data_IF_973974252644
#
_entry.id   IF_973974252644
#
_cell.length_a   1.000
_cell.length_b   1.000
_cell.length_c   1.000
_cell.angle_alpha   90.00
_cell.angle_beta   90.00
_cell.angle_gamma   90.00
#
_symmetry.space_group_name_H-M   'P 1'
#
loop_
_entity.id
_entity.type
_entity.pdbx_description
1 polymer ?
#
# COMPACT_ATOMS: atom_id res chain seq x y z
N UNK A 1 14.97 16.70 -10.82
CA UNK A 1 15.47 15.50 -9.98
C UNK A 1 14.29 15.41 -8.74
N UNK A 2 14.28 13.92 -8.71
CA UNK A 2 13.32 13.41 -7.59
C UNK A 2 14.17 13.00 -6.58
N UNK A 3 14.60 13.15 -5.10
CA UNK A 3 14.82 12.64 -4.17
C UNK A 3 13.91 11.77 -3.75
N UNK A 4 14.06 10.43 -3.24
CA UNK A 4 13.16 9.96 -2.95
C UNK A 4 13.72 8.91 -1.41
N UNK A 5 13.27 9.24 -0.24
CA UNK A 5 13.57 8.54 1.11
C UNK A 5 12.64 7.08 1.73
N UNK A 6 13.91 6.46 1.78
CA UNK A 6 13.73 5.08 1.99
C UNK A 6 13.26 5.04 3.76
N UNK A 7 13.40 3.95 3.72
CA UNK A 7 12.68 4.02 5.69
C UNK A 7 14.04 3.76 6.22
N UNK A 8 14.30 4.62 7.56
CA UNK A 8 15.75 4.23 8.43
C UNK A 8 15.92 2.92 9.06
N UNK A 9 14.64 2.37 9.20
CA UNK A 9 14.86 1.10 9.96
C UNK A 9 14.52 -0.26 8.79
N UNK A 10 14.78 -0.17 7.10
CA UNK A 10 14.67 -1.25 6.44
C UNK A 10 15.62 -1.18 5.33
N UNK A 11 15.79 -2.16 4.68
CA UNK A 11 16.02 -2.62 3.56
C UNK A 11 15.58 -2.38 2.41
N UNK A 12 15.56 -1.18 1.35
CA UNK A 12 14.35 -1.49 0.32
C UNK A 12 15.07 -2.08 -0.70
N UNK A 13 14.13 -3.28 -1.04
CA UNK A 13 14.19 -4.78 -1.41
C UNK A 13 12.74 -4.86 -1.91
N UNK A 14 12.81 -5.98 -2.80
CA UNK A 14 11.81 -6.72 -3.65
C UNK A 14 11.40 -7.96 -1.88
N UNK A 15 12.66 -8.15 -1.74
CA UNK A 15 12.61 -9.64 -0.63
C UNK A 15 12.14 -9.03 0.48
N UNK A 16 12.44 -7.67 0.86
CA UNK A 16 11.53 -7.08 1.97
C UNK A 16 10.49 -7.10 2.21
N UNK A 17 10.07 -7.88 2.43
CA UNK A 17 8.09 -7.57 2.28
C UNK A 17 7.37 -7.65 3.63
N UNK A 18 8.34 -7.09 4.55
CA UNK A 18 7.48 -6.92 6.00
C UNK A 18 6.74 -5.82 6.16
N UNK A 19 7.05 -4.78 5.26
CA UNK A 19 6.65 -3.24 5.05
C UNK A 19 5.98 -2.65 4.26
N UNK A 20 5.11 -2.83 3.87
CA UNK A 20 4.08 -2.29 2.87
C UNK A 20 4.50 -1.10 2.62
N UNK A 21 5.04 0.33 3.06
CA UNK A 21 5.33 1.38 2.72
C UNK A 21 6.93 0.94 2.16
N UNK A 22 8.03 0.15 2.55
CA UNK A 22 8.63 0.10 1.87
C UNK A 22 8.91 -0.77 0.15
N UNK A 23 8.11 -1.54 0.41
CA UNK A 23 7.18 -2.27 -1.05
C UNK A 23 6.96 -0.90 -1.76
N UNK A 24 5.90 0.16 -1.59
CA UNK A 24 5.77 1.65 -2.32
C UNK A 24 6.80 1.89 -3.09
N UNK A 25 8.32 2.60 -1.71
CA UNK A 25 9.76 2.83 -2.66
C UNK A 25 10.58 2.21 -3.59
N UNK A 26 10.20 0.28 -2.91
CA UNK A 26 11.06 -0.28 -4.61
C UNK A 26 10.66 0.04 -5.73
N UNK A 27 8.83 0.14 -5.38
CA UNK A 27 8.20 0.04 -7.03
C UNK A 27 7.96 1.68 -7.68
N UNK A 28 8.25 2.39 -6.46
CA UNK A 28 8.32 3.97 -7.05
C UNK A 28 9.50 4.18 -7.98
N UNK A 29 10.36 3.61 -7.32
CA UNK A 29 11.80 3.75 -7.88
C UNK A 29 12.07 3.15 -9.12
N UNK A 30 10.99 1.98 -9.23
CA UNK A 30 10.71 1.21 -10.82
C UNK A 30 9.75 2.22 -11.95
N UNK A 31 9.11 3.10 -11.12
CA UNK A 31 8.21 3.85 -12.25
C UNK A 31 9.01 4.92 -12.66
N UNK A 32 9.51 5.35 -11.94
CA UNK A 32 10.32 6.75 -11.89
C UNK A 32 11.88 6.62 -11.67
N UNK A 33 12.57 7.75 -12.56
CA UNK A 33 14.33 7.94 -12.49
C UNK A 33 14.02 9.03 -11.23
N UNK A 34 15.05 8.38 -9.88
CA UNK A 34 14.77 9.44 -9.09
C UNK A 34 16.48 8.71 -8.25
N UNK A 35 16.61 9.88 -7.73
CA UNK A 35 17.75 9.19 -6.61
C UNK A 35 17.14 9.14 -4.75
N UNK A 36 17.69 7.83 -4.48
CA UNK A 36 16.97 7.14 -3.42
C UNK A 36 18.24 6.59 -2.09
N UNK A 37 17.39 7.52 -1.15
CA UNK A 37 18.25 7.46 -0.03
C UNK A 37 18.07 6.68 1.24
N UNK A 38 18.98 5.24 1.33
CA UNK A 38 18.55 4.52 1.77
C UNK A 38 19.51 3.25 2.69
N UNK A 39 19.40 2.09 3.36
CA UNK A 39 20.48 1.04 3.73
C UNK A 39 21.47 0.95 2.10
N UNK A 40 22.84 0.47 2.67
CA UNK A 40 23.59 0.25 1.32
C UNK A 40 23.08 -1.35 0.78
N UNK A 41 22.25 -2.07 1.52
CA UNK A 41 22.22 -3.27 1.29
C UNK A 41 20.78 -2.91 -0.29
N UNK A 42 19.96 -2.03 -0.10
CA UNK A 42 18.82 -1.68 -1.02
C UNK A 42 19.22 -1.96 -2.41
N UNK A 43 18.16 -2.68 -2.97
CA UNK A 43 18.72 -2.82 -4.35
C UNK A 43 18.08 -2.18 -5.65
N UNK A 44 17.42 -1.15 -5.50
CA UNK A 44 16.64 0.31 -5.97
C UNK A 44 17.72 0.86 -6.82
N UNK A 45 17.62 1.44 -8.35
CA UNK A 45 18.56 2.03 -8.85
C UNK A 45 18.80 3.50 -8.63
N UNK A 46 20.10 3.99 -8.56
CA UNK A 46 20.62 5.15 -8.05
C UNK A 46 20.20 5.00 -6.50
N UNK A 47 20.68 3.76 -5.85
CA UNK A 47 20.46 4.21 -4.42
C UNK A 47 21.76 5.10 -3.72
N UNK A 48 22.08 5.99 -3.10
CA UNK A 48 22.76 6.46 -1.90
C UNK A 48 22.96 5.67 -0.68
N UNK A 49 24.13 5.14 -0.37
CA UNK A 49 23.89 4.89 1.08
C UNK A 49 23.40 5.96 1.84
N UNK A 50 22.77 5.98 3.23
CA UNK A 50 22.79 6.82 4.33
C UNK A 50 23.12 5.77 5.68
N UNK A 51 22.62 4.42 5.99
CA UNK A 51 22.33 3.89 6.58
C UNK A 51 23.28 2.34 6.26
N UNK A 52 23.79 1.49 6.95
CA UNK A 52 24.78 0.56 7.22
C UNK A 52 24.22 -0.58 7.62
N UNK A 53 24.91 -1.76 7.76
CA UNK A 53 24.28 -2.87 8.62
C UNK A 53 24.61 -3.09 9.75
N UNK A 54 25.90 -2.05 10.06
CA UNK A 54 26.41 -2.01 11.31
C UNK A 54 25.71 -0.31 11.75
N UNK A 55 25.16 0.53 11.33
CA UNK A 55 24.25 1.23 11.95
C UNK A 55 22.94 0.50 12.48
N UNK A 56 22.53 -0.04 12.04
CA UNK A 56 21.02 -0.70 12.17
C UNK A 56 21.17 -2.45 13.30
N UNK A 57 22.27 -2.79 13.17
CA UNK A 57 22.94 -3.87 14.19
C UNK A 57 23.53 -3.21 15.47
N UNK A 58 23.31 -1.56 15.65
CA UNK A 58 23.73 -1.05 16.84
C UNK A 58 22.34 -0.66 17.39
N UNK A 59 21.55 0.15 16.29
CA UNK A 59 20.08 0.36 16.74
C UNK A 59 19.43 -0.70 17.75
N UNK A 60 19.44 -2.29 16.78
CA UNK A 60 18.97 -3.02 17.24
C UNK A 60 19.13 -4.42 17.98
N UNK A 61 18.77 -4.63 18.69
CA UNK A 61 19.26 -5.82 19.66
C UNK A 61 18.59 -7.23 19.15
N UNK A 62 17.50 -6.86 18.08
CA UNK A 62 16.72 -8.40 17.46
C UNK A 62 17.06 -8.16 16.21
N UNK A 63 16.30 -9.14 15.44
CA UNK A 63 17.06 -9.65 13.69
C UNK A 63 16.02 -8.57 13.19
N UNK A 64 16.54 -7.19 13.48
CA UNK A 64 15.66 -6.58 12.01
C UNK A 64 15.53 -6.80 10.58
N UNK A 65 15.49 -7.67 10.23
CA UNK A 65 15.37 -8.07 8.81
C UNK A 65 14.17 -8.97 9.25
N UNK A 66 13.84 -9.85 10.16
CA UNK A 66 12.80 -10.63 10.17
C UNK A 66 11.46 -10.45 10.68
N UNK A 67 11.53 -9.36 12.32
CA UNK A 67 10.90 -8.95 12.69
C UNK A 67 10.32 -7.69 12.50
N UNK A 68 9.20 -7.41 13.29
CA UNK A 68 8.68 -6.15 13.17
C UNK A 68 9.30 -5.31 13.80
N UNK A 69 9.36 -3.60 13.25
CA UNK A 69 10.47 -2.97 13.59
C UNK A 69 9.64 -2.12 15.10
N UNK A 70 10.43 -1.31 15.71
CA UNK A 70 10.23 -0.78 16.85
C UNK A 70 10.48 0.87 15.91
N UNK A 71 9.58 1.70 16.56
CA UNK A 71 9.93 3.13 15.83
C UNK A 71 10.23 4.16 16.90
N UNK A 72 11.15 4.57 17.11
CA UNK A 72 12.04 5.63 17.61
C UNK A 72 12.60 6.42 16.91
N UNK A 73 12.53 7.43 16.64
CA UNK A 73 13.05 8.58 15.68
C UNK A 73 14.54 9.14 16.54
N UNK A 74 14.60 8.82 17.87
CA UNK A 74 15.68 8.97 18.98
C UNK A 74 16.89 8.08 18.52
N UNK A 75 16.85 6.47 17.91
CA UNK A 75 17.55 5.64 17.79
C UNK A 75 18.58 5.71 16.86
N UNK A 76 19.72 5.22 16.95
CA UNK A 76 21.23 5.60 15.91
C UNK A 76 20.95 5.43 14.41
N UNK A 77 20.10 4.06 14.06
CA UNK A 77 19.49 4.47 12.98
C UNK A 77 18.98 5.54 12.21
N UNK A 78 18.06 5.67 12.74
CA UNK A 78 17.10 7.34 11.96
C UNK A 78 18.42 7.91 12.47
N UNK A 79 18.85 8.30 13.64
CA UNK A 79 19.94 9.81 13.58
C UNK A 79 21.19 9.21 12.58
N UNK A 80 21.26 8.42 12.36
CA UNK A 80 22.22 8.43 10.87
C UNK A 80 21.68 8.87 9.88
N UNK A 81 20.33 7.79 9.82
CA UNK A 81 19.93 8.51 8.22
C UNK A 81 19.78 9.77 8.14
N UNK A 82 19.26 10.41 9.56
CA UNK A 82 18.60 12.29 8.48
C UNK A 82 20.45 12.77 8.79
N UNK A 83 21.08 12.00 9.54
CA UNK A 83 22.21 13.38 9.48
C UNK A 83 23.25 12.90 7.71
N UNK A 84 22.83 11.80 7.34
CA UNK A 84 23.83 11.75 6.08
C UNK A 84 22.90 11.81 4.67
N UNK A 85 21.85 11.48 5.04
CA UNK A 85 20.55 12.04 4.09
C UNK A 85 20.70 13.53 3.87
N UNK A 86 20.61 14.31 4.73
CA UNK A 86 20.49 15.27 4.90
C UNK A 86 21.99 15.93 3.79
N UNK A 87 22.93 15.52 4.47
CA UNK A 87 24.26 16.02 3.33
C UNK A 87 24.58 15.39 2.73
N UNK A 88 24.10 14.37 2.03
CA UNK A 88 23.90 13.90 1.10
C UNK A 88 22.73 14.61 -0.34
N UNK A 89 21.83 14.51 0.24
CA UNK A 89 20.67 15.64 -0.63
C UNK A 89 21.78 16.99 -0.79
N UNK A 90 21.44 17.41 0.47
CA UNK A 90 22.66 18.94 -0.22
C UNK A 90 23.79 18.82 -1.34
N UNK A 91 24.51 17.97 -1.46
CA UNK A 91 25.22 17.99 -2.37
C UNK A 91 24.72 18.00 -4.09
N UNK A 92 23.33 17.34 -3.96
CA UNK A 92 22.70 16.84 -4.99
C UNK A 92 21.80 17.82 -5.45
N UNK A 93 21.11 18.00 -4.43
CA UNK A 93 19.89 18.90 -5.36
C UNK A 93 19.64 20.23 -6.02
N UNK A 94 18.98 20.65 -6.24
CA UNK A 94 18.91 21.87 -7.38
C UNK A 94 17.70 22.50 -6.92
N UNK A 95 17.27 23.72 -6.85
CA UNK A 95 15.87 24.42 -6.53
C UNK A 95 14.59 23.89 -7.54
N UNK A 96 13.70 23.91 -6.68
CA UNK A 96 12.85 23.09 -7.52
C UNK A 96 12.28 21.92 -7.89
N UNK A 97 13.61 20.41 -7.02
CA UNK A 97 13.57 19.34 -6.76
C UNK A 97 12.76 18.92 -6.04
N UNK A 98 12.00 17.91 -6.61
CA UNK A 98 10.76 17.05 -5.29
C UNK A 98 11.58 15.91 -4.42
N UNK A 99 11.24 16.08 -2.88
CA UNK A 99 11.25 15.15 -1.92
C UNK A 99 10.36 14.25 -1.56
N UNK A 100 10.32 13.47 -1.61
CA UNK A 100 9.49 12.39 -1.20
C UNK A 100 9.14 11.53 0.02
N UNK A 101 9.24 11.81 1.56
CA UNK A 101 8.79 11.24 2.41
C UNK A 101 7.96 10.19 2.93
N UNK A 102 8.37 8.88 1.60
CA UNK A 102 7.34 7.45 2.18
C UNK A 102 7.30 6.94 3.87
N UNK A 103 8.10 7.60 4.19
CA UNK A 103 7.80 7.29 5.96
C UNK A 103 7.23 8.56 6.69
N UNK A 104 6.45 9.26 5.67
CA UNK A 104 5.87 10.62 6.59
C UNK A 104 6.55 11.13 7.59
N UNK A 105 6.25 11.95 8.67
CA UNK A 105 6.72 12.43 9.67
C UNK A 105 8.20 11.76 10.45
N UNK A 106 8.14 10.59 10.14
CA UNK A 106 9.22 9.40 10.15
C UNK A 106 11.00 10.12 9.84
N UNK A 107 10.69 10.78 8.71
CA UNK A 107 12.08 11.40 7.79
C UNK A 107 11.76 12.99 7.32
N UNK A 108 10.67 13.39 8.47
CA UNK A 108 10.58 14.82 8.31
C UNK A 108 11.95 15.63 8.83
N UNK A 109 12.77 15.67 9.62
CA UNK A 109 13.52 15.95 9.75
C UNK A 109 14.51 16.39 8.82
N UNK A 110 14.97 15.55 8.11
CA UNK A 110 15.50 15.29 6.31
C UNK A 110 14.98 16.63 5.39
N UNK A 111 13.46 16.33 5.57
CA UNK A 111 13.01 17.48 4.42
C UNK A 111 12.93 18.77 5.24
N UNK A 112 12.96 18.97 6.43
CA UNK A 112 13.08 20.42 7.06
C UNK A 112 14.48 20.93 6.86
N UNK A 113 15.39 20.37 6.42
CA UNK A 113 17.10 20.87 6.31
C UNK A 113 16.73 21.52 5.10
N UNK A 114 15.85 20.92 4.21
CA UNK A 114 15.83 21.41 2.74
C UNK A 114 14.51 22.28 2.46
N UNK A 115 14.26 23.23 2.58
CA UNK A 115 13.22 24.25 2.85
C UNK A 115 12.97 24.73 1.22
N UNK A 116 13.74 24.79 0.33
CA UNK A 116 14.34 25.14 -1.06
C UNK A 116 13.47 24.03 -1.62
N UNK A 117 13.34 22.67 -1.24
CA UNK A 117 12.73 21.67 -2.37
C UNK A 117 11.33 21.38 -1.83
N UNK A 118 10.71 20.47 -2.91
CA UNK A 118 8.94 20.89 -3.08
C UNK A 118 8.63 19.55 -2.57
N UNK A 119 8.41 19.42 -1.10
CA UNK A 119 8.23 18.20 -0.09
C UNK A 119 6.83 18.24 -0.66
N UNK A 120 6.63 16.76 -1.10
CA UNK A 120 5.28 16.01 -1.13
C UNK A 120 5.16 14.73 -0.58
N UNK A 121 4.23 14.65 0.55
CA UNK A 121 4.27 13.21 1.12
C UNK A 121 3.36 12.05 0.06
N UNK A 122 3.94 10.99 -0.54
CA UNK A 122 2.94 10.32 -0.94
C UNK A 122 2.67 8.97 -0.70
N UNK A 123 1.46 8.28 -0.76
CA UNK A 123 0.72 7.06 -0.77
C UNK A 123 0.35 6.67 1.10
N UNK A 124 -0.31 8.11 1.17
CA UNK A 124 -0.63 7.98 2.42
C UNK A 124 -1.79 7.43 2.65
N UNK A 125 -1.40 6.32 3.14
CA UNK A 125 -2.29 4.94 3.97
C UNK A 125 -2.81 5.11 5.74
N UNK A 126 -2.59 6.36 6.39
CA UNK A 126 -2.69 6.70 7.74
C UNK A 126 -3.74 7.92 7.69
N UNK A 127 -4.11 7.94 9.06
CA UNK A 127 -5.50 9.04 9.30
C UNK A 127 -4.32 10.01 10.11
N UNK A 128 -3.55 10.03 10.67
CA UNK A 128 -3.12 11.60 11.62
C UNK A 128 -1.12 11.46 11.29
N UNK A 129 -0.82 12.31 11.65
CA UNK A 129 1.20 12.84 11.63
C UNK A 129 1.42 13.37 10.29
N UNK A 130 0.61 13.88 9.31
CA UNK A 130 0.72 14.52 8.15
C UNK A 130 0.84 16.07 8.14
N UNK A 131 2.03 16.61 7.37
CA UNK A 131 2.78 17.64 8.15
C UNK A 131 2.84 18.23 6.28
N UNK A 132 3.47 17.77 5.37
CA UNK A 132 3.88 18.08 4.37
C UNK A 132 2.45 19.11 3.68
N UNK A 133 3.09 20.45 3.01
CA UNK A 133 1.87 21.15 2.05
C UNK A 133 1.07 20.40 1.33
N UNK A 134 1.81 19.40 0.35
CA UNK A 134 1.23 18.85 -0.90
C UNK A 134 1.45 17.18 -0.17
N UNK A 135 0.03 16.22 0.02
CA UNK A 135 -0.39 15.28 0.32
C UNK A 135 -0.98 14.04 -1.15
N UNK A 136 -0.67 13.17 -0.83
CA UNK A 136 -1.04 12.19 -1.97
C UNK A 136 -1.55 11.24 -1.00
N UNK A 137 -3.08 10.72 -0.99
CA UNK A 137 -3.79 9.87 -0.71
C UNK A 137 -3.91 8.54 -1.39
N UNK A 138 -3.78 7.52 -0.74
CA UNK A 138 -4.09 6.13 -1.54
C UNK A 138 -5.56 5.75 -1.85
N UNK A 139 -6.44 6.20 -1.39
CA UNK A 139 -8.02 6.54 -1.15
C UNK A 139 -8.60 7.27 -1.11
N UNK A 140 -9.60 7.51 -1.90
CA UNK A 140 -10.78 8.55 -0.96
C UNK A 140 -10.92 8.24 0.08
N UNK A 141 -11.10 6.72 0.52
CA UNK A 141 -11.33 6.64 1.84
C UNK A 141 -10.47 7.00 3.28
N UNK A 142 -9.05 6.94 2.93
CA UNK A 142 -8.63 7.46 3.70
C UNK A 142 -8.46 9.17 3.58
N UNK A 143 -8.38 9.26 2.38
CA UNK A 143 -8.62 10.89 2.22
C UNK A 143 -9.38 11.89 3.41
N UNK A 144 -10.84 11.23 3.44
CA UNK A 144 -11.88 11.78 3.78
C UNK A 144 -11.74 11.38 5.34
N UNK A 145 -11.46 10.36 5.50
CA UNK A 145 -11.01 10.18 7.14
C UNK A 145 -10.01 11.10 7.75
N UNK A 146 -8.84 11.19 6.76
CA UNK A 146 -8.21 12.25 7.69
C UNK A 146 -9.13 13.52 7.81
N UNK A 147 -9.06 13.66 6.63
CA UNK A 147 -9.79 15.09 6.59
C UNK A 147 -11.63 15.60 8.09
N UNK A 148 -11.94 14.16 8.27
CA UNK A 148 -12.65 13.85 9.14
C UNK A 148 -12.33 14.03 10.54
N UNK A 149 -10.89 13.47 11.08
CA UNK A 149 -10.25 13.63 12.39
C UNK A 149 -9.67 15.16 12.42
N UNK A 150 -8.90 16.00 11.33
CA UNK A 150 -8.28 16.78 11.38
C UNK A 150 -9.21 18.10 11.34
N UNK A 151 -10.31 18.05 10.61
CA UNK A 151 -10.94 19.91 9.98
C UNK A 151 -12.44 19.17 10.51
N UNK A 152 -12.96 19.05 11.75
CA UNK A 152 -13.86 18.11 12.08
C UNK A 152 -14.98 19.92 12.23
N UNK A 153 -14.10 20.57 12.75
CA UNK A 153 -15.51 22.40 13.14
C UNK A 153 -15.28 22.73 11.64
N UNK A 154 -14.50 22.63 11.05
CA UNK A 154 -14.64 23.48 9.56
C UNK A 154 -14.28 22.89 8.28
N UNK A 155 -14.43 21.41 8.12
CA UNK A 155 -14.68 20.99 7.13
C UNK A 155 -13.62 21.26 5.62
N UNK A 156 -12.45 22.04 6.14
CA UNK A 156 -11.65 22.56 5.00
C UNK A 156 -10.55 21.56 4.78
N UNK A 157 -10.70 21.72 3.55
CA UNK A 157 -9.68 20.99 2.63
C UNK A 157 -8.37 21.56 2.12
N UNK A 158 -7.35 21.39 1.69
CA UNK A 158 -5.78 21.75 1.08
C UNK A 158 -6.47 21.66 -0.43
N UNK A 159 -5.75 22.95 -0.86
CA UNK A 159 -6.39 22.62 -2.48
C UNK A 159 -5.44 21.60 -3.28
N UNK A 160 -4.28 21.14 -3.22
CA UNK A 160 -3.30 20.05 -3.65
C UNK A 160 -3.20 19.18 -3.56
N UNK A 161 -4.28 18.92 -2.03
CA UNK A 161 -4.24 17.18 -1.77
C UNK A 161 -4.87 16.38 -2.99
N UNK A 162 -4.01 15.63 -3.20
CA UNK A 162 -5.20 14.42 -4.41
C UNK A 162 -5.02 13.20 -3.88
N UNK A 163 -5.64 12.40 -4.45
CA UNK A 163 -6.25 10.85 -4.39
C UNK A 163 -5.51 9.96 -5.59
N UNK A 164 -4.14 9.39 -5.40
CA UNK A 164 -3.91 8.46 -6.61
C UNK A 164 -3.25 6.85 -5.86
N UNK A 165 -3.61 6.08 -6.15
CA UNK A 165 -4.00 4.96 -5.68
C UNK A 165 -2.66 3.99 -5.30
N UNK A 166 -2.25 2.96 -4.92
CA UNK A 166 -0.96 2.48 -4.78
C UNK A 166 -1.00 1.52 -6.00
N UNK A 167 0.25 0.75 -6.41
CA UNK A 167 0.60 0.69 -7.77
C UNK A 167 1.24 -0.78 -7.84
N UNK A 168 1.24 -1.47 -8.94
CA UNK A 168 1.67 -2.66 -8.76
C UNK A 168 2.35 -2.90 -9.76
N UNK A 169 3.44 -3.76 -9.97
CA UNK A 169 4.14 -4.58 -11.05
C UNK A 169 3.12 -5.74 -11.49
N UNK A 170 2.43 -5.44 -12.41
CA UNK A 170 2.00 -6.72 -12.87
C UNK A 170 2.68 -8.57 -13.32
N UNK A 171 3.77 -8.07 -13.33
CA UNK A 171 4.36 -8.85 -13.72
C UNK A 171 5.04 -9.77 -12.48
N UNK A 172 4.50 -9.42 -11.22
CA UNK A 172 5.37 -10.12 -10.14
C UNK A 172 3.33 -10.94 -9.38
N UNK A 173 2.31 -11.04 -10.62
CA UNK A 173 1.63 -11.81 -10.24
C UNK A 173 1.41 -12.74 -11.50
N UNK A 174 0.50 -13.81 -11.46
CA UNK A 174 0.32 -14.82 -12.06
C UNK A 174 -0.97 -15.17 -12.14
N UNK A 175 -1.66 -15.82 -13.45
CA UNK A 175 -2.87 -15.96 -13.64
C UNK A 175 -2.65 -17.91 -13.66
N UNK A 176 -3.06 -18.68 -13.08
CA UNK A 176 -3.04 -19.85 -13.31
C UNK A 176 -4.70 -20.71 -12.70
N UNK A 177 -4.80 -22.16 -13.77
CA UNK A 177 -5.81 -22.75 -13.88
C UNK A 177 -6.39 -22.85 -11.78
N UNK A 178 -7.73 -22.52 -11.25
CA UNK A 178 -7.94 -22.93 -9.99
C UNK A 178 -8.21 -23.92 -9.25
N UNK A 179 -7.48 -23.98 -8.60
CA UNK A 179 -7.62 -25.12 -6.81
C UNK A 179 -8.98 -24.86 -6.62
N UNK A 180 -9.65 -26.15 -5.77
CA UNK A 180 -10.71 -25.86 -5.14
C UNK A 180 -10.50 -25.39 -3.24
N UNK A 181 -9.81 -24.51 -3.52
CA UNK A 181 -10.05 -23.54 -2.14
C UNK A 181 -10.04 -22.01 -1.96
N UNK A 182 -10.78 -21.36 -1.00
CA UNK A 182 -10.97 -20.13 -1.02
C UNK A 182 -9.69 -19.63 -0.62
N UNK A 183 -8.79 -18.41 -0.39
CA UNK A 183 -7.89 -17.80 0.50
C UNK A 183 -8.44 -17.05 1.42
N UNK A 184 -7.77 -17.04 2.47
CA UNK A 184 -7.59 -15.35 3.37
C UNK A 184 -6.05 -15.44 3.34
N UNK A 185 -5.53 -14.01 2.93
CA UNK A 185 -4.44 -13.87 2.89
C UNK A 185 -3.97 -12.08 3.74
N UNK A 186 -3.04 -12.28 4.86
CA UNK A 186 -3.17 -11.36 5.39
C UNK A 186 -2.84 -11.45 7.05
N UNK A 187 -2.23 -10.82 8.22
CA UNK A 187 -2.29 -10.71 9.33
C UNK A 187 -3.11 -11.53 10.41
N UNK A 188 -3.06 -12.27 11.23
CA UNK A 188 -4.08 -13.17 11.33
C UNK A 188 -4.82 -12.64 13.01
N UNK A 189 -5.30 -11.57 13.00
CA UNK A 189 -5.94 -11.38 13.79
C UNK A 189 -7.26 -10.28 13.98
N UNK A 190 -7.98 -9.97 14.68
CA UNK A 190 -9.44 -9.84 14.30
C UNK A 190 -10.01 -8.81 13.83
N UNK A 191 -9.28 -7.63 13.68
CA UNK A 191 -9.09 -6.53 12.92
C UNK A 191 -9.27 -6.97 11.41
N UNK A 192 -8.36 -8.30 11.05
CA UNK A 192 -8.65 -8.74 9.55
C UNK A 192 -9.69 -9.32 9.39
N UNK A 193 -10.79 -9.69 9.90
CA UNK A 193 -12.08 -10.58 10.10
C UNK A 193 -11.78 -12.03 9.94
N UNK A 194 -10.60 -12.88 9.78
CA UNK A 194 -10.43 -13.78 10.06
C UNK A 194 -11.21 -15.20 10.28
N UNK A 195 -12.05 -14.45 11.56
CA UNK A 195 -13.28 -15.28 11.85
C UNK A 195 -14.17 -15.47 10.86
N UNK A 196 -14.51 -14.42 10.29
CA UNK A 196 -15.81 -14.18 9.53
C UNK A 196 -15.67 -14.80 8.58
N UNK A 197 -13.78 -14.78 7.59
CA UNK A 197 -13.69 -16.14 6.65
C UNK A 197 -13.93 -17.27 7.20
N UNK A 198 -13.38 -18.01 8.38
CA UNK A 198 -13.29 -19.48 8.77
C UNK A 198 -15.38 -19.82 8.61
N UNK A 199 -15.76 -18.71 9.32
CA UNK A 199 -17.21 -19.28 9.24
C UNK A 199 -17.98 -19.22 8.01
N UNK A 200 -18.00 -18.02 7.36
CA UNK A 200 -18.46 -17.48 6.06
C UNK A 200 -18.36 -19.14 5.06
N UNK A 201 -16.37 -19.49 5.46
CA UNK A 201 -16.18 -20.99 4.47
C UNK A 201 -16.99 -22.23 4.61
N UNK A 202 -17.09 -22.50 6.16
CA UNK A 202 -17.85 -23.35 6.59
C UNK A 202 -19.13 -23.37 6.39
N UNK A 203 -20.69 -22.31 6.58
CA UNK A 203 -21.42 -22.50 5.88
C UNK A 203 -21.84 -22.24 4.58
N UNK A 204 -20.82 -21.96 3.37
CA UNK A 204 -20.57 -21.79 2.28
C UNK A 204 -20.28 -23.36 1.79
N UNK A 205 -19.73 -24.38 2.96
CA UNK A 205 -19.37 -25.74 2.10
C UNK A 205 -18.32 -25.76 1.45
N UNK A 206 -17.05 -24.10 1.69
CA UNK A 206 -16.37 -24.54 0.77
C UNK A 206 -14.77 -24.49 1.59
N UNK A 207 -13.15 -25.20 1.36
CA UNK A 207 -12.39 -25.32 1.52
C UNK A 207 -11.79 -23.90 1.56
N UNK A 208 -11.14 -23.62 2.53
CA UNK A 208 -10.43 -22.09 3.38
C UNK A 208 -8.49 -21.97 3.23
N UNK A 209 -8.10 -21.45 2.70
CA UNK A 209 -6.67 -21.56 3.18
C UNK A 209 -6.70 -19.85 4.07
N UNK A 210 -5.75 -20.36 4.79
CA UNK A 210 -5.33 -19.34 5.66
C UNK A 210 -3.80 -18.89 5.41
N UNK A 211 -3.40 -17.91 5.39
CA UNK A 211 -1.84 -17.40 5.09
C UNK A 211 -1.33 -16.06 5.61
N UNK A 212 -0.44 -16.05 6.59
CA UNK A 212 -0.37 -14.62 7.31
C UNK A 212 0.46 -15.22 8.95
N UNK A 213 1.06 -14.00 8.99
CA UNK A 213 1.70 -13.68 10.53
C UNK A 213 0.29 -13.50 11.54
N UNK A 214 1.22 -14.43 12.58
CA UNK A 214 -0.22 -14.98 13.92
C UNK A 214 -0.45 -16.31 14.12
N UNK A 215 -1.26 -16.32 14.54
CA UNK A 215 -2.10 -17.99 14.61
C UNK A 215 -3.51 -17.89 14.83
N UNK A 216 -4.02 -19.36 14.77
CA UNK A 216 -5.29 -19.53 14.59
C UNK A 216 -5.83 -19.38 17.10
N UNK A 217 -4.70 -20.23 17.44
CA UNK A 217 -4.68 -20.07 18.83
C UNK A 217 -5.10 -18.61 19.26
N UNK A 218 -4.74 -17.68 18.91
CA UNK A 218 -4.69 -16.42 19.55
C UNK A 218 -6.20 -15.78 18.74
N UNK A 219 -6.26 -16.09 18.01
CA UNK A 219 -8.20 -16.16 17.74
C UNK A 219 -9.32 -17.18 18.56
N UNK A 220 -8.62 -18.15 19.26
CA UNK A 220 -9.32 -18.34 20.02
C UNK A 220 -9.83 -20.43 20.04
N UNK A 221 -8.92 -20.62 18.58
CA UNK A 221 -9.41 -22.01 17.96
C UNK A 221 -8.35 -22.72 18.72
N UNK A 222 -8.98 -23.47 19.18
CA UNK A 222 -7.74 -24.98 20.38
C UNK A 222 -7.20 -26.02 18.83
N UNK A 223 -8.61 -25.98 18.13
CA UNK A 223 -8.27 -27.18 17.14
C UNK A 223 -8.57 -26.17 15.61
N UNK A 224 -7.95 -26.64 14.39
CA UNK A 224 -7.81 -26.15 13.30
C UNK A 224 -9.40 -26.63 12.49
N UNK A 225 -10.51 -25.75 12.41
CA UNK A 225 -11.49 -26.46 11.43
C UNK A 225 -11.23 -27.48 10.39
N UNK A 226 -11.85 -28.73 10.40
CA UNK A 226 -11.55 -29.55 9.05
C UNK A 226 -11.93 -28.85 7.63
N UNK A 227 -12.30 -27.94 7.07
CA UNK A 227 -12.51 -27.21 6.52
C UNK A 227 -10.90 -26.00 5.99
N UNK A 228 -10.58 -25.83 7.05
CA UNK A 228 -9.55 -24.80 7.12
C UNK A 228 -7.90 -25.57 7.06
N UNK A 229 -6.95 -24.90 5.83
CA UNK A 229 -6.02 -25.40 6.23
C UNK A 229 -5.20 -23.85 6.59
N UNK A 230 -4.27 -24.20 7.17
CA UNK A 230 -3.44 -22.81 8.16
C UNK A 230 -2.15 -23.01 7.52
N UNK A 231 -1.66 -22.26 6.36
CA UNK A 231 -0.90 -22.21 5.39
C UNK A 231 0.75 -21.40 6.48
N UNK A 232 0.02 -20.61 7.45
CA UNK A 232 1.19 -20.21 8.19
C UNK A 232 2.16 -18.82 7.48
N UNK A 233 3.12 -18.01 7.75
CA UNK A 233 3.68 -17.49 6.88
C UNK A 233 4.07 -17.73 5.45
N UNK A 234 3.67 -17.00 4.47
CA UNK A 234 4.09 -16.70 3.15
C UNK A 234 4.73 -16.26 2.19
N UNK A 235 5.82 -16.51 2.21
CA UNK A 235 6.79 -15.81 0.91
C UNK A 235 6.38 -14.67 -0.19
N UNK A 236 6.93 -14.66 -1.11
CA UNK A 236 6.44 -13.98 -1.92
C UNK A 236 6.35 -15.20 -3.13
N UNK A 237 6.80 -16.11 -3.55
CA UNK A 237 6.59 -16.97 -4.08
C UNK A 237 4.94 -18.12 -3.68
N UNK A 238 4.99 -18.04 -2.36
CA UNK A 238 3.84 -18.97 -1.86
C UNK A 238 2.59 -18.20 -1.99
N UNK A 239 2.73 -16.21 -1.38
CA UNK A 239 1.70 -15.90 -1.74
C UNK A 239 1.36 -15.66 -3.08
N UNK A 240 2.23 -15.52 -4.26
CA UNK A 240 2.02 -15.65 -5.42
C UNK A 240 1.22 -16.80 -6.19
N UNK A 241 1.41 -17.74 -5.34
CA UNK A 241 0.70 -19.26 -5.99
C UNK A 241 -0.36 -19.14 -5.14
N UNK A 242 -0.72 -19.24 -3.57
CA UNK A 242 -2.30 -19.03 -3.37
C UNK A 242 -3.21 -18.00 -4.01
N UNK A 243 -2.89 -16.70 -4.29
CA UNK A 243 -2.96 -15.77 -5.35
C UNK A 243 -3.94 -16.16 -6.52
N UNK A 244 -2.82 -16.70 -7.49
CA UNK A 244 -3.37 -17.10 -8.52
C UNK A 244 -4.07 -18.67 -8.01
N UNK A 245 -3.84 -19.27 -7.60
CA UNK A 245 -4.69 -20.42 -7.93
C UNK A 245 -6.00 -20.43 -6.87
N UNK A 246 -6.63 -19.91 -5.70
CA UNK A 246 -7.51 -19.66 -5.22
C UNK A 246 -8.89 -19.24 -6.29
N UNK A 247 -10.17 -19.70 -5.59
CA UNK A 247 -11.32 -19.58 -6.57
C UNK A 247 -11.96 -18.22 -6.52
N UNK A 248 -11.60 -18.08 -5.05
CA UNK A 248 -11.67 -16.01 -4.12
C UNK A 248 -10.90 -16.19 -3.20
N UNK A 249 -10.81 -14.89 -2.65
CA UNK A 249 -10.25 -14.65 -1.60
C UNK A 249 -11.56 -13.66 -0.72
N UNK A 250 -11.42 -13.47 0.42
CA UNK A 250 -12.07 -13.11 1.49
C UNK A 250 -11.06 -12.23 1.97
N UNK A 251 -11.64 -10.72 2.40
CA UNK A 251 -10.86 -10.02 2.49
C UNK A 251 -11.46 -9.25 3.43
N UNK A 252 -12.39 -9.63 4.67
CA UNK A 252 -13.12 -9.05 5.42
C UNK A 252 -12.90 -8.03 6.55
N UNK A 253 -12.04 -6.95 6.26
CA UNK A 253 -11.18 -6.25 7.36
C UNK A 253 -12.57 -5.46 7.97
N UNK A 254 -12.49 -5.46 9.42
CA UNK A 254 -13.25 -4.71 9.91
C UNK A 254 -12.92 -2.87 10.06
N UNK A 255 -11.76 -2.83 10.07
CA UNK A 255 -11.83 -1.48 10.25
C UNK A 255 -11.11 -0.61 8.55
N UNK A 256 -11.67 0.44 9.14
CA UNK A 256 -11.76 1.52 7.98
C UNK A 256 -10.10 1.34 6.89
N UNK A 257 -10.59 0.33 6.06
CA UNK A 257 -8.82 -0.56 5.07
C UNK A 257 -8.69 0.88 4.20
N UNK A 258 -6.90 1.37 4.14
CA UNK A 258 -6.80 2.56 3.72
C UNK A 258 -6.80 2.48 2.47
N UNK A 259 -6.20 1.48 1.78
CA UNK A 259 -6.38 0.85 0.05
C UNK A 259 -6.93 -0.58 -0.05
N UNK A 260 -6.41 -1.23 1.10
CA UNK A 260 -6.84 -3.11 0.47
C UNK A 260 -5.70 -3.81 -0.24
N UNK A 261 -4.37 -3.66 -0.21
CA UNK A 261 -3.39 -4.36 -1.04
C UNK A 261 -3.91 -5.95 -1.65
N UNK A 262 -3.76 -6.38 -0.69
CA UNK A 262 -3.96 -8.12 -0.69
C UNK A 262 -5.16 -8.22 -1.85
N UNK A 263 -6.49 -7.18 -2.08
CA UNK A 263 -7.38 -7.58 -2.57
C UNK A 263 -7.30 -7.44 -3.84
N UNK A 264 -6.33 -5.86 -4.30
CA UNK A 264 -5.33 -5.72 -5.69
C UNK A 264 -4.88 -6.58 -6.39
N UNK A 265 -3.91 -7.01 -5.37
CA UNK A 265 -2.93 -8.26 -5.63
C UNK A 265 -3.82 -9.96 -5.84
N UNK A 266 -4.64 -10.06 -5.03
CA UNK A 266 -5.92 -11.13 -5.94
C UNK A 266 -6.50 -10.88 -7.16
N UNK A 267 -6.90 -9.16 -7.63
CA UNK A 267 -6.99 -9.15 -8.86
C UNK A 267 -6.37 -9.59 -9.88
N UNK A 268 -5.36 -8.56 -9.71
CA UNK A 268 -3.64 -8.68 -10.33
C UNK A 268 -3.63 -10.38 -10.60
N UNK A 269 -4.08 -11.14 -9.76
CA UNK A 269 -3.52 -12.66 -9.90
C UNK A 269 -5.12 -13.61 -10.45
N UNK A 270 -5.96 -12.42 -11.31
CA UNK A 270 -7.16 -13.27 -11.53
C UNK A 270 -8.28 -13.62 -10.62
N UNK A 271 -7.83 -13.42 -9.11
CA UNK A 271 -8.81 -13.98 -8.20
C UNK A 271 -10.07 -13.45 -7.71
N UNK A 272 -10.88 -13.19 -7.71
CA UNK A 272 -12.25 -12.32 -7.38
C UNK A 272 -12.15 -11.98 -5.42
N UNK A 273 -12.55 -10.95 -5.31
CA UNK A 273 -13.30 -10.98 -3.95
C UNK A 273 -13.87 -10.56 -3.00
N UNK A 274 -14.12 -11.63 -2.20
CA UNK A 274 -15.22 -10.96 -1.25
C UNK A 274 -14.83 -10.59 -0.05
N UNK A 275 -15.67 -8.89 0.17
CA UNK A 275 -15.11 -7.75 1.13
C UNK A 275 -16.07 -7.21 2.17
N UNK A 276 -15.47 -6.65 2.78
CA UNK A 276 -16.62 -5.79 3.52
C UNK A 276 -16.93 -4.66 2.57
N UNK A 277 -18.23 -3.69 3.11
CA UNK A 277 -18.77 -2.64 1.83
C UNK A 277 -18.09 -0.98 3.07
N UNK A 278 -17.20 -1.44 3.12
CA UNK A 278 -16.67 -0.10 3.76
C UNK A 278 -15.02 0.36 3.50
N UNK A 279 -14.33 1.37 4.00
CA UNK A 279 -12.92 1.79 3.34
C UNK A 279 -12.84 1.73 1.74
N UNK A 280 -11.34 1.69 1.26
CA UNK A 280 -11.31 1.76 -0.03
C UNK A 280 -11.46 0.41 -0.87
N UNK A 281 -12.12 -0.26 -0.23
CA UNK A 281 -12.95 -1.78 -0.53
C UNK A 281 -14.21 -0.92 -1.54
N UNK A 282 -14.71 -0.01 -1.34
CA UNK A 282 -16.23 0.95 -1.89
C UNK A 282 -15.03 1.43 -3.32
N UNK A 283 -14.50 1.67 -3.32
CA UNK A 283 -13.31 2.18 -4.43
C UNK A 283 -12.94 1.37 -5.37
N UNK A 284 -12.22 0.21 -4.28
CA UNK A 284 -11.32 -0.77 -5.48
C UNK A 284 -11.73 -2.07 -5.70
N UNK A 285 -13.05 -2.62 -5.02
CA UNK A 285 -13.74 -3.73 -5.53
C UNK A 285 -15.24 -3.79 -6.15
N UNK A 286 -15.20 -3.53 -7.51
CA UNK A 286 -16.65 -3.16 -8.07
C UNK A 286 -17.91 -4.00 -7.81
N UNK A 287 -18.74 -4.00 -7.00
CA UNK A 287 -19.43 -5.01 -6.69
C UNK A 287 -20.36 -5.39 -7.83
N UNK A 288 -20.12 -7.15 -8.18
CA UNK A 288 -20.45 -8.13 -9.34
C UNK A 288 -19.74 -8.38 -10.47
N UNK A 289 -18.90 -7.46 -10.04
CA UNK A 289 -18.15 -7.65 -11.39
C UNK A 289 -16.68 -7.83 -10.96
N UNK A 290 -15.61 -7.35 -10.02
CA UNK A 290 -14.65 -7.95 -9.44
C UNK A 290 -14.50 -8.62 -8.14
N UNK A 291 -15.91 -8.69 -7.94
CA UNK A 291 -15.81 -9.38 -6.41
C UNK A 291 -16.98 -8.96 -5.62
N UNK A 292 -17.34 -9.39 -4.55
CA UNK A 292 -18.80 -8.82 -3.71
C UNK A 292 -18.14 -8.04 -2.53
N UNK A 293 -19.18 -7.42 -2.40
CA UNK A 293 -18.79 -5.94 -0.92
C UNK A 293 -19.89 -6.27 -0.24
N UNK A 294 -20.01 -6.75 1.01
CA UNK A 294 -20.87 -7.64 1.99
C UNK A 294 -20.83 -6.68 3.39
N UNK A 295 -21.78 -6.72 4.12
CA UNK A 295 -22.03 -5.67 4.76
C UNK A 295 -22.84 -6.67 6.37
N UNK A 296 -23.19 -7.93 6.11
CA UNK A 296 -23.80 -8.86 7.07
C UNK A 296 -23.03 -10.67 6.73
N UNK A 297 -22.94 -11.30 7.96
CA UNK A 297 -22.64 -12.48 7.49
C UNK A 297 -23.26 -13.01 6.23
N UNK A 298 -24.76 -13.33 6.19
CA UNK A 298 -25.17 -13.64 5.12
C UNK A 298 -24.93 -13.95 3.92
N UNK A 299 -24.10 -12.03 3.61
CA UNK A 299 -24.09 -12.16 2.44
C UNK A 299 -22.61 -12.74 2.06
N UNK A 300 -21.63 -12.53 3.05
CA UNK A 300 -20.82 -13.71 3.26
C UNK A 300 -20.69 -14.62 2.47
N UNK A 301 -21.54 -15.47 2.87
CA UNK A 301 -22.04 -16.92 2.95
C UNK A 301 -22.79 -16.70 1.69
N UNK A 302 -23.19 -15.79 0.99
CA UNK A 302 -24.27 -15.92 -0.63
C UNK A 302 -23.04 -15.51 -1.46
N UNK A 303 -22.22 -14.44 -1.13
CA UNK A 303 -21.10 -14.52 -2.43
C UNK A 303 -20.27 -15.20 -2.39
N UNK A 304 -19.67 -16.18 -1.55
CA UNK A 304 -19.15 -17.25 -1.48
C UNK A 304 -19.73 -18.43 -2.45
N UNK A 305 -20.71 -18.59 -2.40
CA UNK A 305 -21.95 -19.53 -3.00
C UNK A 305 -21.64 -18.82 -4.83
N UNK A 306 -21.59 -17.82 -4.81
CA UNK A 306 -22.20 -17.11 -6.33
C UNK A 306 -20.86 -16.65 -7.10
N UNK A 307 -19.81 -16.62 -6.12
CA UNK A 307 -18.68 -16.08 -6.76
C UNK A 307 -17.99 -16.46 -8.32
N UNK A 308 -18.57 -17.71 -8.71
CA UNK A 308 -18.35 -18.18 -9.90
C UNK A 308 -18.94 -17.82 -10.98
N UNK A 309 -19.78 -16.62 -10.98
CA UNK A 309 -20.17 -15.83 -11.94
C UNK A 309 -19.41 -14.57 -12.14
N UNK A 310 -18.70 -14.38 -11.42
CA UNK A 310 -17.30 -13.36 -11.53
C UNK A 310 -16.28 -13.76 -12.88
N UNK A 311 -16.04 -12.95 -13.46
CA UNK A 311 -15.01 -13.43 -14.42
C UNK A 311 -13.52 -13.07 -13.61
N UNK A 312 -12.70 -14.44 -13.80
CA UNK A 312 -11.41 -13.60 -13.50
C UNK A 312 -9.91 -12.53 -14.55
N UNK A 313 -10.57 -12.62 -15.56
CA UNK A 313 -10.03 -11.86 -16.99
C UNK A 313 -10.27 -10.35 -16.57
N UNK A 314 -11.66 -10.37 -15.95
CA UNK A 314 -12.24 -8.98 -15.92
C UNK A 314 -11.30 -8.28 -14.96
N UNK A 315 -11.39 -9.31 -13.21
CA UNK A 315 -10.72 -8.89 -12.47
C UNK A 315 -9.33 -8.37 -13.16
N UNK A 316 -8.65 -8.95 -13.42
CA UNK A 316 -7.38 -9.00 -13.74
C UNK A 316 -7.01 -7.65 -14.74
N UNK A 317 -8.03 -7.70 -15.97
CA UNK A 317 -7.61 -6.52 -16.44
C UNK A 317 -8.21 -4.80 -15.70
N UNK A 318 -9.29 -5.25 -14.78
CA UNK A 318 -9.69 -4.00 -13.88
C UNK A 318 -8.03 -3.34 -13.12
N UNK A 319 -7.60 -4.14 -12.48
CA UNK A 319 -6.61 -4.14 -11.55
C UNK A 319 -5.12 -3.94 -12.24
N UNK A 320 -4.91 -4.16 -14.11
CA UNK A 320 -4.45 -3.47 -14.54
C UNK A 320 -4.35 -2.41 -15.25
N UNK A 321 -5.41 -1.89 -15.37
CA UNK A 321 -6.24 -0.74 -16.09
C UNK A 321 -6.05 0.56 -14.77
N UNK A 322 -6.26 0.02 -13.97
CA UNK A 322 -6.01 1.00 -12.53
C UNK A 322 -5.01 0.95 -11.33
N UNK A 323 -4.37 -0.25 -11.51
CA UNK A 323 -3.67 0.23 -10.44
C UNK A 323 -2.02 -0.65 -10.97
N UNK A 324 -1.76 -0.80 -12.55
CA UNK A 324 -0.31 -0.88 -12.72
C UNK A 324 0.49 -0.31 -12.69
N UNK A 325 1.89 -0.01 -11.93
CA UNK A 325 2.85 1.16 -12.65
C UNK A 325 2.48 1.91 -13.71
N UNK A 326 2.50 1.33 -15.39
CA UNK A 326 1.98 2.35 -16.19
C UNK A 326 0.98 2.68 -15.86
N UNK A 327 -0.15 2.74 -15.45
CA UNK A 327 -1.60 3.14 -15.12
C UNK A 327 -1.39 4.37 -14.05
N UNK A 328 -0.56 4.20 -13.44
CA UNK A 328 -0.61 4.94 -11.94
C UNK A 328 0.32 6.23 -12.43
N UNK A 329 1.44 5.84 -13.13
CA UNK A 329 2.72 6.64 -13.55
C UNK A 329 2.46 8.10 -14.20
N UNK A 330 1.23 8.38 -14.96
CA UNK A 330 0.98 9.81 -15.70
C UNK A 330 0.16 10.34 -14.45
N UNK A 331 -0.76 9.35 -13.71
CA UNK A 331 -1.18 10.70 -12.34
C UNK A 331 0.04 11.29 -11.58
N UNK A 332 1.37 10.23 -11.33
CA UNK A 332 2.38 11.17 -10.83
C UNK A 332 2.64 12.18 -11.11
N UNK A 333 3.09 11.93 -12.30
CA UNK A 333 3.11 12.84 -13.62
C UNK A 333 2.51 14.68 -13.90
N UNK A 334 1.30 13.82 -13.71
CA UNK A 334 0.36 15.29 -14.20
C UNK A 334 0.27 16.10 -12.79
N UNK A 335 -0.05 15.41 -11.27
CA UNK A 335 0.42 15.72 -10.08
C UNK A 335 1.93 16.60 -10.09
N UNK A 336 3.12 16.16 -10.22
CA UNK A 336 4.06 16.79 -9.97
C UNK A 336 4.38 18.09 -10.98
N UNK A 337 3.78 17.96 -12.20
CA UNK A 337 3.93 19.00 -13.20
C UNK A 337 2.81 20.25 -12.26
N UNK A 338 1.69 19.72 -11.96
CA UNK A 338 0.95 20.77 -11.51
C UNK A 338 1.75 21.60 -10.08
N UNK A 339 1.91 20.69 -9.30
CA UNK A 339 2.68 21.28 -7.79
C UNK A 339 3.66 22.29 -8.18
N UNK A 340 4.90 21.60 -9.25
CA UNK A 340 5.96 22.88 -10.07
C UNK A 340 5.08 24.01 -10.39
N UNK A 341 4.40 23.77 -10.95
CA UNK A 341 4.02 25.37 -11.52
C UNK A 341 3.35 26.05 -10.88
N UNK A 342 2.51 25.76 -9.63
CA UNK A 342 2.28 26.43 -8.48
C UNK A 342 3.33 27.17 -7.51
N UNK A 343 4.33 26.21 -7.57
CA UNK A 343 5.70 26.93 -6.80
C UNK A 343 6.35 27.66 -7.47
N UNK A 344 5.86 27.76 -9.03
CA UNK A 344 7.38 28.81 -9.83
C UNK A 344 5.98 29.92 -10.31
N UNK A 345 4.94 29.92 -10.89
CA UNK A 345 4.41 30.83 -11.62
C UNK A 345 3.23 30.98 -10.34
N UNK A 346 2.79 30.29 -9.24
CA UNK A 346 1.65 30.54 -8.40
C UNK A 346 -0.04 29.74 -9.08
N UNK A 347 -0.81 29.56 -8.45
CA UNK A 347 -1.70 29.04 -8.31
C UNK A 347 -3.05 29.44 -9.04
N UNK A 348 -2.86 30.65 -10.05
CA UNK A 348 -3.21 31.30 -11.48
C UNK A 348 -3.05 30.37 -12.66
N UNK A 349 -1.61 30.08 -12.84
CA UNK A 349 -1.38 29.59 -14.23
C UNK A 349 -2.03 28.78 -14.49
N UNK A 350 -2.74 28.81 -15.71
CA UNK A 350 -3.48 27.74 -16.47
C UNK A 350 -2.50 26.90 -17.47
N UNK A 351 -2.91 25.37 -17.35
CA UNK A 351 -2.46 24.40 -17.40
C UNK A 351 -2.57 24.79 -19.42
N UNK A 352 -1.70 24.53 -20.24
CA UNK A 352 -1.90 24.24 -21.39
C UNK A 352 -2.86 23.01 -21.89
N UNK A 353 -3.22 22.27 -20.64
CA UNK A 353 -3.68 20.90 -20.64
C UNK A 353 -4.43 20.83 -20.43
N UNK A 354 -5.90 20.66 -20.72
CA UNK A 354 -7.29 20.35 -20.18
C UNK A 354 -7.18 19.97 -19.40
N UNK A 355 -7.81 20.19 -17.77
CA UNK A 355 -7.69 19.29 -16.74
C UNK A 355 -8.57 18.23 -17.51
N UNK A 356 -8.33 16.99 -17.35
CA UNK A 356 -8.99 16.08 -17.91
C UNK A 356 -9.23 14.96 -16.78
N UNK A 357 -10.16 15.85 -15.87
CA UNK A 357 -10.66 15.34 -15.20
C UNK A 357 -11.72 13.29 -15.32
N UNK A 358 -10.21 13.20 -15.86
CA UNK A 358 -10.48 11.41 -15.97
C UNK A 358 -11.61 11.02 -15.08
N UNK A 359 -12.76 11.47 -15.11
CA UNK A 359 -13.59 10.07 -14.69
C UNK A 359 -13.28 9.43 -13.88
N UNK A 360 -13.92 10.66 -12.51
CA UNK A 360 -13.92 9.77 -11.15
C UNK A 360 -15.39 8.96 -10.77
N UNK A 361 -16.23 9.28 -12.18
CA UNK A 361 -17.17 8.30 -12.43
C UNK A 361 -17.38 7.91 -13.56
N UNK A 362 -16.81 7.62 -14.17
CA UNK A 362 -17.26 6.37 -15.30
C UNK A 362 -17.84 4.74 -14.56
N UNK A 363 -18.86 4.52 -14.31
CA UNK A 363 -19.49 3.56 -13.59
C UNK A 363 -19.99 2.94 -15.10
#
# INVERSE_FOLDING_TARGET
MIHVLGLPHTVTSKEYSACAYTQKVVKFCQMFECTHYGHEDSTVPNNVPVTTNADLEKAYSYDWRSNFFQFDMNDHAYQTFFANAIREIGLRKQPGDIILPFWGAGVRPVCDAHPDLITIEPGIGYARGHWARFKVFESYAIYHAYYGLEAVETCKQDWYDTVIPNYFDVNDFEVAPKEDYFLFLGRVYEGKGVNIAIQAAKEAGVKLKIAGQGSLEAMGYTDIPSHVEFVGYADVETRKRLMSRAIAAFVPSLYNEPFGGVQVECLLSGTPTITTDWGAFTENNIHGVTGYRCRNFGEFVWAAKNISSIDSNVCRKFAVDNFSLEAVKPKYEDYFESVRNLTGEGWYTLRNKPIVNKKVFDF
#
